data_IF_531882967916
#
_entry.id   IF_531882967916
#
_cell.length_a   1.000
_cell.length_b   1.000
_cell.length_c   1.000
_cell.angle_alpha   90.00
_cell.angle_beta   90.00
_cell.angle_gamma   90.00
#
_symmetry.space_group_name_H-M   'P 1'
#
loop_
_entity.id
_entity.type
_entity.pdbx_description
1 polymer ?
#
# COMPACT_ATOMS: atom_id res chain seq x y z
N UNK A 1 12.93 -14.37 13.69
CA UNK A 1 11.92 -14.42 13.15
C UNK A 1 11.39 -13.17 13.85
N UNK A 2 10.61 -12.31 12.74
CA UNK A 2 10.32 -10.79 13.18
C UNK A 2 8.66 -11.08 13.51
N UNK A 3 8.18 -10.42 14.56
CA UNK A 3 7.15 -9.73 15.38
C UNK A 3 5.81 -10.14 14.28
N UNK A 4 4.77 -10.86 14.23
CA UNK A 4 4.03 -10.63 13.18
C UNK A 4 3.09 -9.25 13.53
N UNK A 5 3.49 -8.86 14.48
CA UNK A 5 2.77 -7.62 14.63
C UNK A 5 2.45 -6.47 14.12
N UNK A 6 3.46 -6.44 12.71
CA UNK A 6 3.00 -5.67 11.80
C UNK A 6 2.15 -5.79 11.09
N UNK A 7 1.86 -6.58 10.59
CA UNK A 7 0.77 -7.65 10.02
C UNK A 7 -0.56 -7.66 10.47
N UNK A 8 -0.22 -7.81 12.01
CA UNK A 8 -1.55 -8.42 12.63
C UNK A 8 -3.08 -7.79 12.50
N UNK A 9 -2.89 -6.36 12.33
CA UNK A 9 -3.92 -5.68 12.03
C UNK A 9 -4.59 -5.46 10.50
N UNK A 10 -3.69 -5.84 9.48
CA UNK A 10 -3.98 -6.05 8.16
C UNK A 10 -4.80 -7.50 8.23
N UNK A 11 -4.05 -8.46 8.32
CA UNK A 11 -4.64 -9.83 8.44
C UNK A 11 -5.64 -9.83 8.96
N UNK A 12 -6.03 -8.99 10.82
CA UNK A 12 -7.47 -9.33 11.39
C UNK A 12 -8.59 -8.33 9.82
N UNK A 13 -7.99 -7.18 9.29
CA UNK A 13 -9.11 -6.33 8.94
C UNK A 13 -9.40 -7.26 7.48
N UNK A 14 -8.40 -7.97 6.63
CA UNK A 14 -8.53 -8.46 5.97
C UNK A 14 -9.49 -9.80 5.80
N UNK A 15 -9.51 -10.68 6.86
CA UNK A 15 -10.21 -11.82 7.70
C UNK A 15 -11.61 -11.43 7.65
N UNK A 16 -12.07 -10.16 8.08
CA UNK A 16 -13.55 -9.59 8.15
C UNK A 16 -13.93 -9.40 6.77
N UNK A 17 -13.41 -8.96 5.73
CA UNK A 17 -13.80 -8.60 4.60
C UNK A 17 -13.64 -10.08 3.30
N UNK A 18 -12.34 -11.03 3.55
CA UNK A 18 -11.95 -12.18 2.63
C UNK A 18 -12.03 -13.57 4.08
N UNK A 19 -12.69 -13.96 4.23
CA UNK A 19 -13.03 -14.84 5.44
C UNK A 19 -12.23 -16.18 4.98
N UNK A 20 -11.45 -17.01 6.10
CA UNK A 20 -10.32 -17.98 5.43
C UNK A 20 -9.48 -17.57 3.98
N UNK A 21 -8.76 -16.50 3.25
CA UNK A 21 -8.40 -16.24 2.73
C UNK A 21 -6.76 -15.25 3.15
N UNK A 22 -6.75 -15.04 4.20
CA UNK A 22 -5.92 -14.11 5.11
C UNK A 22 -5.27 -15.48 5.68
N UNK A 23 -3.95 -15.68 5.89
CA UNK A 23 -3.51 -16.39 6.13
C UNK A 23 -1.97 -16.07 6.39
N UNK A 24 -1.60 -16.59 7.49
CA UNK A 24 -0.15 -16.47 8.01
C UNK A 24 0.72 -17.28 8.37
N UNK A 25 1.45 -17.42 7.79
CA UNK A 25 2.52 -18.68 7.55
C UNK A 25 3.67 -18.45 8.42
N UNK A 26 3.68 -19.39 9.28
CA UNK A 26 4.84 -19.05 10.42
C UNK A 26 6.04 -19.74 10.68
N UNK A 27 6.21 -20.55 9.58
CA UNK A 27 7.16 -21.80 8.67
C UNK A 27 7.04 -21.65 7.67
N UNK A 28 8.68 -21.47 6.97
CA UNK A 28 8.93 -21.98 6.18
C UNK A 28 8.63 -23.27 5.11
N UNK A 29 9.25 -24.43 5.83
CA UNK A 29 8.16 -25.99 5.48
C UNK A 29 6.71 -26.08 5.96
N UNK A 30 5.82 -24.88 5.77
CA UNK A 30 4.48 -25.14 5.64
C UNK A 30 4.00 -24.79 4.68
N UNK A 31 4.97 -24.17 3.55
CA UNK A 31 4.91 -23.94 1.97
C UNK A 31 5.73 -24.79 1.72
N UNK A 32 5.15 -25.05 0.03
CA UNK A 32 5.86 -25.61 -1.23
C UNK A 32 6.03 -24.74 -1.83
N UNK A 33 7.28 -25.33 -2.60
CA UNK A 33 7.91 -24.46 -3.94
C UNK A 33 7.57 -24.93 -5.11
N UNK A 34 6.91 -24.90 -6.54
CA UNK A 34 6.15 -25.61 -7.22
C UNK A 34 6.91 -24.66 -8.55
N UNK A 35 7.36 -25.52 -9.47
CA UNK A 35 7.53 -24.98 -11.22
C UNK A 35 5.57 -23.99 -11.46
N UNK A 36 5.86 -23.08 -12.25
CA UNK A 36 4.83 -22.75 -12.39
C UNK A 36 4.03 -23.33 -13.80
N UNK A 37 2.84 -24.08 -13.23
CA UNK A 37 2.22 -24.37 -14.80
C UNK A 37 1.90 -23.61 -15.76
N UNK A 38 1.71 -22.22 -15.30
CA UNK A 38 1.40 -21.06 -16.39
C UNK A 38 2.73 -20.15 -16.91
N UNK A 39 3.18 -20.17 -15.78
CA UNK A 39 4.49 -19.22 -16.22
C UNK A 39 5.98 -19.76 -16.05
N UNK A 40 6.48 -19.83 -17.64
CA UNK A 40 7.37 -21.00 -17.33
C UNK A 40 8.93 -19.86 -16.83
N UNK A 41 9.67 -20.65 -16.03
CA UNK A 41 10.73 -20.27 -15.90
C UNK A 41 10.48 -19.14 -13.77
N UNK A 42 9.12 -18.97 -13.80
CA UNK A 42 8.50 -18.75 -12.41
C UNK A 42 8.19 -20.01 -11.79
N UNK A 43 7.56 -20.12 -9.98
CA UNK A 43 7.61 -20.86 -9.27
C UNK A 43 5.89 -20.55 -8.48
N UNK A 44 5.08 -21.39 -8.37
CA UNK A 44 3.41 -21.33 -7.57
C UNK A 44 4.31 -21.83 -6.12
N UNK A 45 3.96 -20.99 -5.31
CA UNK A 45 3.59 -21.56 -4.01
C UNK A 45 2.31 -22.08 -3.48
N UNK A 46 2.67 -22.65 -2.81
CA UNK A 46 1.18 -23.59 -1.93
C UNK A 46 1.29 -24.17 -0.19
N UNK A 47 0.42 -23.54 -0.12
CA UNK A 47 0.53 -23.60 1.66
C UNK A 47 -0.08 -25.00 2.15
N UNK A 48 0.42 -25.50 3.02
CA UNK A 48 0.27 -26.85 3.44
C UNK A 48 -0.42 -26.65 4.44
N UNK A 49 0.23 -25.80 5.71
CA UNK A 49 -0.24 -25.22 6.69
C UNK A 49 -0.05 -23.87 7.00
N UNK A 50 -1.44 -23.34 7.67
CA UNK A 50 -1.67 -22.03 8.00
C UNK A 50 -2.04 -21.55 9.24
N UNK A 51 -1.77 -20.32 10.26
CA UNK A 51 -2.94 -19.54 10.70
C UNK A 51 -3.89 -19.04 9.88
N UNK A 52 -5.45 -19.30 9.90
CA UNK A 52 -6.25 -18.54 8.94
C UNK A 52 -6.60 -17.42 10.09
N UNK A 53 -7.45 -16.45 9.03
CA UNK A 53 -8.24 -15.28 9.79
C UNK A 53 -9.50 -15.71 9.05
N UNK A 54 -10.53 -15.59 10.12
CA UNK A 54 -12.05 -15.59 9.61
C UNK A 54 -12.38 -14.31 10.49
N UNK A 55 -14.36 -14.40 10.13
CA UNK A 55 -15.12 -12.90 10.16
C UNK A 55 -15.00 -13.22 11.72
N UNK A 56 -15.23 -11.99 12.20
CA UNK A 56 -15.22 -11.92 13.70
C UNK A 56 -13.88 -12.08 14.52
N UNK A 57 -13.15 -12.04 13.82
CA UNK A 57 -11.20 -12.05 14.55
C UNK A 57 -11.36 -13.53 15.09
N UNK A 58 -11.79 -14.77 14.58
CA UNK A 58 -11.46 -15.92 15.08
C UNK A 58 -10.06 -16.26 14.35
N UNK A 59 -9.35 -17.12 14.78
CA UNK A 59 -8.10 -17.56 14.26
C UNK A 59 -7.90 -18.87 14.38
N UNK A 60 -7.46 -19.78 13.26
CA UNK A 60 -7.64 -21.05 13.68
C UNK A 60 -6.07 -21.72 13.02
N UNK A 61 -5.46 -22.60 13.25
CA UNK A 61 -4.37 -23.19 12.75
C UNK A 61 -4.49 -24.70 11.57
N UNK A 62 -4.41 -24.50 10.42
CA UNK A 62 -5.10 -24.92 8.82
C UNK A 62 -3.98 -25.48 9.07
N UNK A 63 -4.92 -27.20 8.17
CA UNK A 63 -3.53 -27.97 7.58
C UNK A 63 -4.37 -28.86 6.40
N UNK A 64 -4.04 -28.27 5.44
CA UNK A 64 -4.60 -28.32 3.57
C UNK A 64 -4.24 -29.78 3.73
N UNK A 65 -5.11 -30.66 3.14
CA UNK A 65 -4.93 -31.92 2.33
C UNK A 65 -5.02 -32.15 0.85
N UNK A 66 -5.68 -30.63 0.53
CA UNK A 66 -5.26 -29.93 -0.93
C UNK A 66 -4.46 -28.78 -1.08
N UNK A 67 -3.07 -28.90 -0.91
CA UNK A 67 -2.42 -27.32 -1.08
C UNK A 67 -3.12 -26.35 -1.38
N UNK A 68 -3.46 -24.72 -0.75
CA UNK A 68 -3.63 -24.17 -0.99
C UNK A 68 -2.69 -22.82 -2.18
N UNK A 69 -2.92 -22.83 -3.51
CA UNK A 69 -2.12 -22.12 -4.57
C UNK A 69 -2.11 -20.35 -3.42
N UNK A 70 -0.96 -19.81 -3.04
CA UNK A 70 -0.78 -18.46 -2.94
C UNK A 70 -1.10 -17.70 -4.37
N UNK A 71 -1.72 -16.82 -3.73
CA UNK A 71 -2.26 -15.61 -4.86
C UNK A 71 -1.65 -13.97 -4.86
N UNK A 72 -1.25 -13.90 -3.93
CA UNK A 72 -0.58 -12.76 -3.08
C UNK A 72 0.42 -13.12 -1.86
N UNK A 73 1.47 -12.63 -1.96
CA UNK A 73 2.33 -12.86 -0.87
C UNK A 73 3.01 -11.52 -0.13
N UNK A 74 2.67 -11.71 1.28
CA UNK A 74 3.17 -10.06 2.26
C UNK A 74 4.36 -10.82 3.03
N UNK A 75 5.60 -10.63 2.43
CA UNK A 75 6.83 -11.14 3.36
C UNK A 75 7.74 -9.47 4.13
N UNK A 76 7.53 -10.10 5.19
CA UNK A 76 8.78 -9.29 5.97
C UNK A 76 10.27 -9.14 5.87
N UNK A 77 10.11 -7.82 5.53
CA UNK A 77 11.95 -7.65 4.58
C UNK A 77 13.14 -8.07 5.58
N UNK A 78 12.46 -8.66 6.99
CA UNK A 78 13.49 -8.87 8.22
C UNK A 78 13.81 -10.60 7.27
N UNK A 79 14.67 -10.85 7.16
CA UNK A 79 15.55 -11.72 6.74
C UNK A 79 15.56 -12.29 5.01
N UNK A 80 16.93 -12.36 4.99
CA UNK A 80 17.65 -12.69 3.68
C UNK A 80 17.17 -14.23 3.06
N UNK A 81 16.27 -14.64 2.89
CA UNK A 81 15.62 -15.60 2.00
C UNK A 81 14.76 -15.14 1.02
N UNK A 82 15.09 -15.10 -0.26
CA UNK A 82 14.64 -14.51 -1.64
C UNK A 82 13.17 -15.70 -1.69
N UNK A 83 12.41 -16.09 -0.63
CA UNK A 83 11.09 -16.72 -1.20
C UNK A 83 9.77 -16.10 -1.64
N UNK A 84 10.46 -14.61 -2.15
CA UNK A 84 9.15 -13.94 -3.23
C UNK A 84 9.93 -14.10 -4.66
N UNK A 85 11.25 -14.52 -4.71
CA UNK A 85 11.93 -14.15 -5.91
C UNK A 85 11.20 -15.21 -6.99
N UNK A 86 11.53 -14.89 -8.49
CA UNK A 86 11.10 -15.94 -9.14
C UNK A 86 9.72 -16.36 -8.91
N UNK A 87 8.87 -15.88 -8.05
CA UNK A 87 6.95 -16.72 -8.32
C UNK A 87 6.38 -15.87 -9.01
N UNK A 88 5.38 -16.73 -9.35
CA UNK A 88 4.39 -16.53 -10.12
C UNK A 88 2.73 -15.37 -10.41
N UNK A 89 3.06 -15.12 -8.72
CA UNK A 89 1.96 -14.49 -8.28
C UNK A 89 2.81 -12.79 -7.26
N UNK A 90 2.02 -11.86 -7.64
CA UNK A 90 2.42 -10.67 -6.93
C UNK A 90 2.97 -10.79 -5.34
N UNK A 91 3.98 -10.26 -5.32
CA UNK A 91 4.69 -10.03 -3.78
C UNK A 91 5.01 -8.31 -3.56
N UNK A 92 4.57 -8.17 -2.07
CA UNK A 92 4.57 -6.81 -1.68
C UNK A 92 5.89 -5.63 -1.28
N UNK A 93 7.22 -7.06 -1.70
CA UNK A 93 8.64 -6.71 -1.96
C UNK A 93 9.09 -6.26 -3.10
N UNK A 94 8.62 -6.22 -4.43
CA UNK A 94 9.29 -5.96 -5.51
C UNK A 94 9.73 -4.54 -5.13
N UNK A 95 10.84 -4.51 -6.08
CA UNK A 95 11.08 -2.87 -5.73
C UNK A 95 9.89 -1.94 -6.47
N UNK A 96 9.49 -2.24 -7.85
CA UNK A 96 8.86 -1.91 -8.59
C UNK A 96 7.54 -1.39 -7.63
N UNK A 97 7.00 -2.49 -6.70
CA UNK A 97 6.22 -2.02 -5.97
C UNK A 97 6.12 -1.29 -5.18
N UNK A 98 7.42 -1.66 -4.38
CA UNK A 98 8.12 -0.18 -3.28
C UNK A 98 7.57 1.34 -3.88
N UNK A 99 8.23 1.12 -4.84
CA UNK A 99 8.59 2.45 -5.97
C UNK A 99 7.00 2.86 -6.11
N UNK A 100 6.05 2.39 -6.66
CA UNK A 100 4.79 2.61 -7.14
C UNK A 100 4.04 2.65 -5.26
N UNK A 101 3.64 2.07 -4.96
CA UNK A 101 3.33 2.08 -3.05
C UNK A 101 3.80 3.26 -2.60
N UNK A 102 5.23 4.09 -3.12
CA UNK A 102 5.37 5.22 -1.86
C UNK A 102 5.07 6.50 -2.38
N UNK A 103 4.96 6.43 -4.27
CA UNK A 103 4.27 7.03 -4.99
C UNK A 103 2.61 7.46 -4.52
N UNK A 104 2.85 8.24 -3.40
CA UNK A 104 1.10 8.79 -3.09
C UNK A 104 0.61 9.48 -4.18
N UNK A 105 0.95 10.34 -5.04
CA UNK A 105 0.39 10.87 -6.05
C UNK A 105 0.05 10.13 -6.70
N UNK A 106 0.71 9.17 -7.58
CA UNK A 106 0.70 8.62 -8.84
C UNK A 106 -0.13 7.30 -8.15
N UNK A 107 -0.60 6.96 -6.56
CA UNK A 107 -1.39 5.83 -6.33
C UNK A 107 -2.94 6.31 -6.54
N UNK A 108 -2.81 8.12 -5.82
CA UNK A 108 -4.10 8.38 -6.04
C UNK A 108 -4.74 8.76 -7.51
N UNK A 109 -3.59 9.20 -8.28
CA UNK A 109 -4.35 9.29 -9.88
C UNK A 109 -4.61 7.75 -10.22
N UNK A 110 -3.69 6.70 -10.04
CA UNK A 110 -4.27 5.19 -10.57
C UNK A 110 -5.72 5.18 -9.65
N UNK A 111 -5.84 4.85 -8.90
CA UNK A 111 -7.18 4.99 -7.89
C UNK A 111 -8.45 5.96 -8.30
N UNK A 112 -8.00 6.97 -8.85
CA UNK A 112 -8.94 7.81 -9.06
C UNK A 112 -9.30 7.28 -11.00
N UNK A 113 -8.52 6.99 -11.50
CA UNK A 113 -8.83 6.56 -12.70
C UNK A 113 -9.51 5.17 -12.88
N UNK A 114 -9.77 4.48 -11.75
CA UNK A 114 -10.71 3.21 -11.86
C UNK A 114 -11.88 3.44 -10.68
N UNK A 115 -12.59 4.89 -10.76
CA UNK A 115 -13.37 5.29 -9.82
C UNK A 115 -13.56 5.23 -8.47
N UNK A 116 -12.36 4.60 -7.57
CA UNK A 116 -12.40 4.64 -6.56
C UNK A 116 -12.75 6.00 -5.57
N UNK A 117 -13.09 6.07 -4.74
CA UNK A 117 -13.96 7.35 -3.90
C UNK A 117 -12.54 7.55 -3.15
N UNK A 118 -12.09 9.19 -3.29
CA UNK A 118 -10.66 9.33 -3.07
C UNK A 118 -11.38 10.72 -2.16
N UNK A 119 -10.38 10.54 -0.88
CA UNK A 119 -10.22 12.21 -0.40
C UNK A 119 -10.00 13.25 -0.59
N UNK A 120 -10.00 14.57 -0.37
CA UNK A 120 -9.60 15.48 -1.38
C UNK A 120 -8.13 15.77 -0.53
N UNK A 121 -7.39 15.86 -1.92
CA UNK A 121 -5.82 16.04 -1.51
C UNK A 121 -4.91 17.33 -2.30
N UNK A 122 -4.17 17.94 -1.68
CA UNK A 122 -3.22 18.92 -2.05
C UNK A 122 -1.68 18.38 -2.53
N UNK A 123 -1.37 18.51 -3.53
CA UNK A 123 0.04 18.48 -4.01
C UNK A 123 0.55 19.53 -4.46
N UNK A 124 2.17 19.54 -4.20
CA UNK A 124 2.69 20.57 -4.09
C UNK A 124 3.98 19.73 -4.79
N UNK A 125 4.32 21.12 -5.99
CA UNK A 125 5.22 19.96 -6.99
C UNK A 125 6.69 21.34 -6.90
N UNK A 126 7.72 21.30 -6.72
CA UNK A 126 8.78 22.11 -7.11
C UNK A 126 9.51 21.75 -8.34
N UNK A 127 9.27 22.60 -9.62
CA UNK A 127 9.90 22.66 -10.87
C UNK A 127 9.71 20.95 -11.45
N UNK A 128 8.40 20.99 -11.39
CA UNK A 128 7.64 19.69 -12.14
C UNK A 128 8.39 19.00 -13.59
N UNK A 129 8.54 18.24 -13.84
CA UNK A 129 8.57 18.04 -15.26
C UNK A 129 7.04 17.87 -15.76
N UNK A 130 6.75 18.14 -16.86
CA UNK A 130 5.97 18.24 -17.65
C UNK A 130 5.05 17.20 -18.26
N UNK A 131 3.75 16.86 -17.75
CA UNK A 131 3.13 15.00 -17.68
C UNK A 131 2.67 14.80 -16.25
N UNK A 132 2.99 15.39 -15.06
CA UNK A 132 3.39 15.02 -13.86
C UNK A 132 1.73 14.32 -13.30
N UNK A 133 0.56 15.33 -13.49
CA UNK A 133 -0.69 15.03 -13.14
C UNK A 133 -1.84 15.02 -14.13
N UNK A 134 -2.54 13.61 -13.55
CA UNK A 134 -3.76 13.92 -14.40
C UNK A 134 -4.67 14.93 -13.59
N UNK A 135 -5.92 15.53 -14.55
CA UNK A 135 -6.83 16.24 -14.01
C UNK A 135 -7.95 15.42 -13.01
N UNK A 136 -7.74 15.22 -11.90
CA UNK A 136 -8.88 14.72 -11.01
C UNK A 136 -9.85 15.78 -9.91
N UNK A 137 -10.92 15.43 -9.84
CA UNK A 137 -11.75 16.72 -9.68
C UNK A 137 -11.47 16.71 -7.65
N UNK A 138 -10.78 15.68 -7.02
CA UNK A 138 -10.72 16.13 -5.66
C UNK A 138 -9.15 15.93 -5.60
N UNK A 139 -8.20 16.41 -6.37
CA UNK A 139 -6.93 16.88 -6.60
C UNK A 139 -7.01 18.12 -7.21
N UNK A 140 -6.47 19.22 -5.61
CA UNK A 140 -5.51 20.06 -5.78
C UNK A 140 -4.23 20.18 -6.59
N UNK A 141 -3.55 20.42 -7.53
CA UNK A 141 -2.60 20.11 -7.81
C UNK A 141 -1.60 22.12 -7.99
N UNK A 142 -0.62 22.00 -7.30
CA UNK A 142 0.19 23.47 -7.60
C UNK A 142 1.56 23.61 -7.59
N UNK A 143 1.92 23.71 -8.81
CA UNK A 143 3.49 23.56 -9.31
C UNK A 143 3.87 25.02 -8.97
N UNK A 144 5.28 24.97 -8.47
CA UNK A 144 5.96 26.10 -8.10
C UNK A 144 7.38 26.32 -8.81
N UNK A 145 7.64 27.38 -9.10
CA UNK A 145 8.64 27.57 -10.29
C UNK A 145 9.83 28.20 -9.30
N UNK A 146 9.71 29.05 -8.99
CA UNK A 146 10.77 29.88 -7.92
C UNK A 146 10.79 29.84 -6.56
N UNK A 147 11.69 30.23 -5.99
CA UNK A 147 11.95 29.55 -4.80
C UNK A 147 12.02 30.76 -3.63
N UNK A 148 11.78 32.57 -3.95
CA UNK A 148 11.83 33.59 -3.21
C UNK A 148 10.65 33.90 -2.86
N UNK A 149 9.05 32.70 -3.09
CA UNK A 149 8.38 32.69 -3.50
C UNK A 149 7.50 32.15 -2.83
N UNK A 150 8.20 30.58 -1.93
CA UNK A 150 8.12 29.53 -1.97
C UNK A 150 6.83 29.57 -0.49
N UNK A 151 7.23 30.29 0.32
CA UNK A 151 6.48 30.07 1.79
C UNK A 151 5.21 30.85 1.34
N UNK A 152 5.12 32.05 1.35
CA UNK A 152 3.53 33.11 0.98
C UNK A 152 2.63 32.23 -0.31
N UNK A 153 3.30 31.79 -1.06
CA UNK A 153 2.99 30.90 -2.12
C UNK A 153 2.31 29.73 -1.58
N UNK A 154 2.77 28.69 -0.73
CA UNK A 154 2.58 27.57 -0.12
C UNK A 154 1.38 27.69 1.25
N UNK A 155 1.66 29.18 1.71
CA UNK A 155 0.73 29.55 2.55
C UNK A 155 -0.88 29.60 2.08
N UNK A 156 -0.67 30.80 0.95
CA UNK A 156 -1.97 31.32 0.32
C UNK A 156 -2.88 29.83 -0.22
N UNK A 157 -2.14 28.88 -0.58
CA UNK A 157 -2.55 27.32 -1.52
C UNK A 157 -3.28 26.64 -0.56
N UNK A 158 -2.62 26.08 0.75
CA UNK A 158 -3.02 25.82 1.82
C UNK A 158 -4.15 26.29 2.46
N UNK A 159 -3.84 27.27 2.67
CA UNK A 159 -5.38 27.93 2.99
C UNK A 159 -6.48 27.93 2.24
N UNK A 160 -6.23 27.83 0.82
CA UNK A 160 -7.43 27.78 -0.04
C UNK A 160 -8.55 25.97 -0.20
N UNK A 161 -7.24 25.52 0.19
CA UNK A 161 -7.53 24.06 0.37
C UNK A 161 -8.20 23.58 1.46
N UNK A 162 -7.58 24.16 2.66
CA UNK A 162 -8.26 24.10 3.97
C UNK A 162 -9.54 24.85 3.96
N UNK A 163 -10.31 25.55 2.96
CA UNK A 163 -11.57 26.54 3.08
C UNK A 163 -12.40 25.23 2.07
N UNK A 164 -11.93 24.44 1.71
CA UNK A 164 -12.71 23.24 0.70
C UNK A 164 -14.01 22.98 1.88
N UNK A 165 -15.11 22.81 1.27
CA UNK A 165 -16.29 22.21 2.30
C UNK A 165 -16.11 20.86 2.69
N UNK A 166 -15.09 19.74 2.06
CA UNK A 166 -14.98 18.51 2.23
C UNK A 166 -13.83 18.27 3.45
N UNK A 167 -13.18 19.51 3.40
CA UNK A 167 -11.80 19.42 4.47
C UNK A 167 -12.46 20.26 5.69
N UNK A 168 -12.80 20.80 5.80
CA UNK A 168 -13.50 21.47 6.53
C UNK A 168 -14.39 20.71 7.72
N UNK A 169 -14.51 19.94 7.47
CA UNK A 169 -15.13 18.41 8.62
C UNK A 169 -14.15 17.82 9.49
N UNK A 170 -12.89 17.64 8.65
CA UNK A 170 -11.69 17.42 8.89
C UNK A 170 -10.57 17.25 10.55
N UNK A 171 -10.91 16.20 11.55
CA UNK A 171 -9.92 16.89 12.86
C UNK A 171 -8.53 16.81 12.10
N UNK A 172 -8.19 18.14 13.07
CA UNK A 172 -6.65 19.03 12.52
C UNK A 172 -5.58 17.83 12.11
N UNK A 173 -5.48 18.78 10.90
CA UNK A 173 -3.74 18.17 10.24
C UNK A 173 -2.44 18.55 11.37
N UNK A 174 -1.64 17.46 11.46
CA UNK A 174 -0.49 17.70 11.89
C UNK A 174 0.52 17.18 10.92
N UNK A 175 1.63 18.30 11.12
CA UNK A 175 2.69 18.24 10.04
C UNK A 175 3.90 17.32 10.27
N UNK A 176 4.10 16.51 9.71
CA UNK A 176 5.35 15.68 9.96
C UNK A 176 6.27 16.26 9.24
N UNK A 177 7.40 16.75 9.64
CA UNK A 177 8.92 17.34 8.71
C UNK A 177 9.57 16.29 8.57
N UNK A 178 9.74 15.34 7.42
CA UNK A 178 10.36 13.96 7.33
C UNK A 178 11.71 14.60 5.76
N UNK A 179 12.70 15.76 6.08
CA UNK A 179 13.10 16.27 4.99
C UNK A 179 12.91 17.35 4.22
N UNK A 180 12.92 17.55 3.31
CA UNK A 180 12.09 18.56 2.40
C UNK A 180 10.59 18.72 1.94
N UNK A 181 10.00 17.44 2.62
CA UNK A 181 8.66 17.09 1.97
C UNK A 181 7.54 16.78 3.30
N UNK A 182 7.09 17.98 2.83
CA UNK A 182 5.46 17.97 3.78
C UNK A 182 4.57 17.50 3.78
N UNK A 183 4.24 16.36 4.59
CA UNK A 183 3.19 15.47 4.48
C UNK A 183 2.27 15.89 4.91
N UNK A 184 1.10 15.53 4.64
CA UNK A 184 0.04 16.29 5.48
C UNK A 184 -1.13 14.57 5.86
N UNK A 185 -1.28 14.11 6.70
CA UNK A 185 -2.33 12.72 7.49
C UNK A 185 -3.16 13.69 7.96
N UNK A 186 -3.93 12.70 8.25
CA UNK A 186 -5.64 12.80 8.74
C UNK A 186 -4.74 12.08 10.23
N UNK A 187 -5.45 12.49 11.40
CA UNK A 187 -5.10 12.17 12.48
C UNK A 187 -6.77 11.48 13.37
#
# INVERSE_FOLDING_TARGET
>A
MASPDKYLPLLLAGGKRCPGRMMLCLCPSWVSRLPSKTLPGLFSLFILKAVTFEAGGYTYLDTFSSPCRVTYLLEDGSVGSSMGEGLDCPTCGSPQLNTLTEDVLLNYQLLGGKGVPLPPMLALAYRPSVGLVSPHPSLMFHSIQEKEDLQETMEKVINAFLKQPEVQCSDKVSSLKQGHMFTFRNI
#
